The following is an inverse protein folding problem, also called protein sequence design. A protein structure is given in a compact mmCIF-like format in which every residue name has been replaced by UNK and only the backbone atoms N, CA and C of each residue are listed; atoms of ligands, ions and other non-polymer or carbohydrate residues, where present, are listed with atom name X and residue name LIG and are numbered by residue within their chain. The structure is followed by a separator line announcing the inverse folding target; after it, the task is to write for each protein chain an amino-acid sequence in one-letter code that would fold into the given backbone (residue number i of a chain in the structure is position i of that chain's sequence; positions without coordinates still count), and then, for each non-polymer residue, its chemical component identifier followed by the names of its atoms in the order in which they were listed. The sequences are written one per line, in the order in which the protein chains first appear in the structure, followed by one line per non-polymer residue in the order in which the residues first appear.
data_IF_940304743114
#
_entry.id   IF_940304743114
#
_cell.length_a   1.000
_cell.length_b   1.000
_cell.length_c   1.000
_cell.angle_alpha   90.00
_cell.angle_beta   90.00
_cell.angle_gamma   90.00
#
_symmetry.space_group_name_H-M   'P 1'
#
loop_
_entity.id
_entity.type
_entity.pdbx_description
1 polymer ?
#
# COMPACT_ATOMS: atom_id res chain seq x y z
N UNK A 1 -23.77 -9.79 31.26
CA UNK A 1 -23.23 -8.53 31.40
C UNK A 1 -22.00 -8.42 31.40
N UNK A 2 -21.04 -8.06 30.89
CA UNK A 2 -19.80 -7.72 30.97
C UNK A 2 -19.68 -6.15 31.55
N UNK A 3 -19.49 -5.59 32.54
CA UNK A 3 -19.33 -4.53 32.73
C UNK A 3 -18.65 -3.76 32.13
N UNK A 4 -18.87 -2.88 30.88
CA UNK A 4 -17.64 -2.52 30.26
C UNK A 4 -17.24 -1.16 31.31
N UNK A 5 -15.59 -1.23 31.39
CA UNK A 5 -14.92 0.15 31.87
C UNK A 5 -14.95 1.00 31.10
N UNK A 6 -15.67 1.97 30.88
CA UNK A 6 -15.87 2.79 30.27
C UNK A 6 -14.36 3.83 30.15
N UNK A 7 -13.48 3.56 31.03
CA UNK A 7 -11.57 3.88 30.49
C UNK A 7 -11.08 3.06 30.20
N UNK A 8 -11.72 1.50 29.76
CA UNK A 8 -10.41 0.52 29.32
C UNK A 8 -9.41 1.03 27.91
N UNK A 9 -8.28 1.25 27.89
CA UNK A 9 -7.48 1.60 26.79
C UNK A 9 -7.41 0.31 26.48
N UNK A 10 -7.50 0.38 24.65
CA UNK A 10 -8.24 -0.64 23.96
C UNK A 10 -6.87 -0.93 23.35
N UNK A 11 -6.26 -2.03 22.70
CA UNK A 11 -5.07 -2.04 21.90
C UNK A 11 -5.42 -2.78 20.71
N UNK A 12 -4.80 -1.91 19.95
CA UNK A 12 -5.51 -2.37 18.21
C UNK A 12 -4.26 -2.48 17.42
N UNK A 13 -4.46 -2.98 16.43
CA UNK A 13 -3.97 -3.04 15.23
C UNK A 13 -4.11 -2.29 14.23
N UNK A 14 -2.86 -1.41 13.75
CA UNK A 14 -2.81 -0.23 12.79
C UNK A 14 -2.69 -0.50 11.45
N UNK A 15 -3.10 -0.02 10.64
CA UNK A 15 -2.66 -0.34 8.98
C UNK A 15 -2.18 1.52 8.72
N UNK A 16 -0.74 1.75 8.56
CA UNK A 16 -0.65 3.49 8.47
C UNK A 16 -0.18 3.59 7.02
N UNK A 17 -0.07 4.83 6.53
CA UNK A 17 0.05 5.16 5.22
C UNK A 17 0.16 6.58 5.15
N UNK A 18 1.11 6.98 4.48
CA UNK A 18 1.38 8.54 4.07
C UNK A 18 0.47 8.79 2.49
N UNK A 19 0.11 10.13 2.57
CA UNK A 19 -0.05 10.38 1.08
C UNK A 19 -0.27 11.63 0.86
N UNK A 20 -0.14 12.04 -0.87
CA UNK A 20 0.34 13.49 -0.79
C UNK A 20 -0.44 13.86 -1.90
N UNK A 21 -0.74 15.28 -2.01
CA UNK A 21 -1.66 15.75 -2.71
C UNK A 21 -0.48 16.00 -4.01
N UNK A 22 0.33 16.55 -4.03
CA UNK A 22 1.34 16.27 -5.68
C UNK A 22 1.90 14.50 -5.61
N UNK A 23 2.18 14.03 -6.87
CA UNK A 23 3.22 12.84 -6.73
C UNK A 23 4.14 13.70 -7.07
N UNK A 24 5.09 12.70 -6.29
CA UNK A 24 6.53 13.03 -5.98
C UNK A 24 6.68 13.97 -4.81
N UNK A 25 8.03 13.83 -4.54
CA UNK A 25 8.46 14.90 -3.21
C UNK A 25 8.42 16.04 -3.41
N UNK A 26 7.42 16.63 -3.69
CA UNK A 26 7.65 18.17 -3.88
C UNK A 26 5.83 18.82 -3.26
N UNK A 27 5.35 17.56 -2.60
CA UNK A 27 4.04 18.35 -2.28
C UNK A 27 3.64 19.32 -0.91
N UNK A 28 3.04 20.03 -0.82
CA UNK A 28 3.16 20.91 -0.15
C UNK A 28 2.61 20.33 1.21
N UNK A 29 1.29 19.83 1.12
CA UNK A 29 0.39 18.29 1.83
C UNK A 29 0.73 17.15 1.72
N UNK A 30 0.62 16.87 2.97
CA UNK A 30 0.94 15.19 3.43
C UNK A 30 -0.58 14.99 4.23
N UNK A 31 -0.96 13.92 4.00
CA UNK A 31 -2.30 12.65 5.05
C UNK A 31 -1.28 11.89 5.77
N UNK A 32 -1.49 11.46 7.54
CA UNK A 32 -0.74 10.43 7.85
C UNK A 32 -2.03 9.80 7.75
N UNK A 33 -2.33 8.13 7.91
CA UNK A 33 -3.91 8.04 8.22
C UNK A 33 -3.83 6.24 8.85
N UNK A 34 -4.18 6.51 9.89
CA UNK A 34 -4.23 5.04 10.99
C UNK A 34 -5.64 4.54 10.36
N UNK A 35 -5.63 3.27 10.18
CA UNK A 35 -6.73 2.16 10.06
C UNK A 35 -6.88 1.18 10.62
N UNK A 36 -7.82 0.69 11.62
CA UNK A 36 -7.44 -0.31 12.63
C UNK A 36 -7.72 -1.49 11.59
N UNK A 37 -6.90 -2.24 11.71
CA UNK A 37 -6.49 -3.78 10.48
C UNK A 37 -7.90 -4.70 10.73
N UNK A 38 -8.73 -4.61 12.18
CA UNK A 38 -9.41 -5.86 12.11
C UNK A 38 -10.72 -5.00 11.53
N UNK A 39 -11.04 -4.02 12.07
CA UNK A 39 -12.23 -3.48 11.66
C UNK A 39 -12.60 -2.87 10.30
N UNK A 40 -11.76 -2.34 9.93
CA UNK A 40 -11.38 -1.36 8.41
C UNK A 40 -11.59 0.04 8.98
N UNK A 41 -12.02 0.79 9.88
CA UNK A 41 -12.28 1.77 10.52
C UNK A 41 -11.08 2.48 10.72
N UNK A 42 -11.38 4.22 9.76
CA UNK A 42 -10.04 5.46 10.29
C UNK A 42 -9.94 5.67 11.50
N UNK A 43 -9.32 5.41 12.53
CA UNK A 43 -9.25 5.68 13.46
C UNK A 43 -8.34 7.19 14.15
N UNK A 44 -7.70 7.32 13.14
CA UNK A 44 -6.94 8.49 13.82
C UNK A 44 -6.20 9.48 12.05
N UNK A 45 -6.14 10.60 11.68
CA UNK A 45 -5.64 11.23 10.44
C UNK A 45 -4.86 12.54 11.02
N UNK A 46 -3.91 12.98 10.10
CA UNK A 46 -3.25 13.77 10.23
C UNK A 46 -2.99 14.22 9.07
N UNK A 47 -3.24 16.05 8.70
CA UNK A 47 -3.04 16.94 7.81
C UNK A 47 -1.75 17.47 7.87
N UNK A 48 -0.51 17.12 7.31
CA UNK A 48 0.51 18.62 7.18
C UNK A 48 0.63 19.20 6.46
N UNK A 49 1.32 20.58 6.46
CA UNK A 49 1.31 21.38 5.59
C UNK A 49 2.56 21.86 5.72
N UNK A 50 3.61 22.37 4.54
CA UNK A 50 4.80 22.88 4.81
C UNK A 50 4.70 24.36 4.02
N UNK A 51 2.94 24.46 4.05
CA UNK A 51 2.75 26.05 2.69
C UNK A 51 1.23 26.69 4.19
N UNK A 52 1.58 28.09 3.88
CA UNK A 52 0.57 28.63 4.09
C UNK A 52 0.80 30.17 2.98
N UNK A 53 -0.76 30.15 2.34
CA UNK A 53 -0.53 31.11 1.35
C UNK A 53 -0.19 33.05 1.94
N UNK A 54 -0.61 33.03 2.75
CA UNK A 54 -0.17 34.47 3.83
C UNK A 54 1.00 34.77 3.99
N UNK A 55 1.38 33.52 4.53
CA UNK A 55 3.45 33.49 4.96
C UNK A 55 4.07 33.51 3.41
N UNK A 56 3.16 33.27 2.52
CA UNK A 56 4.08 33.33 1.04
C UNK A 56 3.99 34.59 0.65
N UNK A 57 2.84 35.23 0.39
CA UNK A 57 2.57 36.92 0.55
C UNK A 57 3.57 37.72 1.09
N UNK A 58 3.26 37.66 2.42
CA UNK A 58 4.15 38.79 2.99
C UNK A 58 6.04 38.15 3.12
N UNK A 59 6.20 36.77 2.86
CA UNK A 59 7.56 36.13 2.46
C UNK A 59 7.95 37.66 0.94
N UNK A 60 6.86 37.28 0.03
CA UNK A 60 7.15 37.72 -1.09
C UNK A 60 7.37 39.50 -1.14
N UNK A 61 6.41 40.05 -0.32
CA UNK A 61 5.62 41.61 0.19
C UNK A 61 7.17 42.10 0.83
N UNK A 62 7.78 41.13 1.80
CA UNK A 62 9.65 41.82 2.04
C UNK A 62 10.72 41.26 1.07
N UNK A 63 10.43 40.92 0.85
CA UNK A 63 11.37 40.46 -0.60
C UNK A 63 11.83 41.44 -1.63
N UNK A 64 10.28 41.97 -1.70
CA UNK A 64 9.84 43.33 -2.80
C UNK A 64 10.15 44.52 -1.90
N UNK A 65 10.88 44.78 -0.80
CA UNK A 65 10.61 45.71 -0.19
C UNK A 65 9.62 46.51 -0.12
N UNK A 66 8.31 45.79 -0.07
CA UNK A 66 7.04 46.36 0.50
C UNK A 66 6.88 46.09 1.93
N UNK A 67 7.51 45.99 2.69
CA UNK A 67 7.43 45.45 4.07
C UNK A 67 8.93 45.53 4.66
N UNK A 68 8.94 46.23 6.11
CA UNK A 68 10.18 46.42 6.40
C UNK A 68 10.28 44.80 7.07
N UNK A 69 11.55 44.65 8.05
CA UNK A 69 11.74 43.37 8.96
C UNK A 69 11.20 43.38 10.07
N UNK A 70 11.00 44.93 10.35
CA UNK A 70 10.22 45.03 11.54
C UNK A 70 8.66 44.60 11.56
N UNK A 71 8.04 45.33 10.37
CA UNK A 71 6.45 45.40 9.95
C UNK A 71 6.39 43.45 9.67
N UNK A 72 7.22 42.82 9.14
CA UNK A 72 6.86 41.32 9.07
C UNK A 72 7.06 40.87 10.55
N UNK A 73 7.60 40.83 11.25
CA UNK A 73 7.97 40.02 12.55
C UNK A 73 6.57 40.51 13.57
N UNK A 74 6.23 41.64 13.78
CA UNK A 74 4.94 41.85 13.79
C UNK A 74 3.85 41.36 13.50
N UNK A 75 3.92 40.88 12.01
CA UNK A 75 2.83 40.63 11.55
C UNK A 75 3.24 39.01 11.84
N UNK A 76 3.87 38.44 12.09
CA UNK A 76 4.19 37.21 12.10
C UNK A 76 4.10 36.32 13.73
N UNK A 77 3.85 37.14 14.40
CA UNK A 77 3.77 37.34 15.89
C UNK A 77 1.75 37.03 15.96
N UNK A 78 1.49 38.13 15.26
CA UNK A 78 -0.23 38.11 15.19
C UNK A 78 -0.80 37.10 14.24
N UNK A 79 -0.18 36.38 13.52
CA UNK A 79 -0.38 35.22 12.67
C UNK A 79 -0.58 33.95 12.98
N UNK A 80 -1.83 33.44 13.96
CA UNK A 80 -2.47 32.64 14.74
C UNK A 80 -2.84 31.76 13.72
N UNK A 81 -3.74 32.01 12.94
CA UNK A 81 -3.90 30.57 12.02
C UNK A 81 -2.70 30.30 11.08
N UNK A 82 -1.91 30.15 11.32
CA UNK A 82 -0.97 29.81 9.84
C UNK A 82 -1.20 28.37 9.37
N UNK A 83 -2.23 28.34 8.34
CA UNK A 83 -1.68 26.90 7.84
C UNK A 83 -0.48 26.28 7.60
N UNK A 84 0.59 26.86 8.29
CA UNK A 84 1.85 25.88 7.82
C UNK A 84 2.07 25.49 9.37
N UNK A 85 2.27 23.98 9.62
CA UNK A 85 2.09 23.36 10.72
C UNK A 85 2.92 22.65 10.81
N UNK A 86 4.09 22.58 9.48
CA UNK A 86 5.13 21.23 9.34
C UNK A 86 6.18 22.48 8.90
N UNK A 87 7.60 21.70 9.55
CA UNK A 87 8.77 22.54 8.80
C UNK A 87 9.48 21.45 8.57
N UNK A 88 9.94 21.30 7.20
CA UNK A 88 10.67 19.60 6.78
C UNK A 88 10.34 19.35 5.39
N UNK A 89 10.83 18.54 4.41
CA UNK A 89 10.72 18.31 3.35
C UNK A 89 9.30 17.57 3.22
N UNK A 90 8.59 16.95 2.15
CA UNK A 90 7.49 16.38 1.90
C UNK A 90 7.47 14.56 2.13
N UNK A 91 8.67 13.96 2.00
CA UNK A 91 9.31 13.12 2.69
C UNK A 91 9.04 12.72 4.12
N UNK A 92 9.57 13.75 4.76
CA UNK A 92 9.29 13.95 6.64
C UNK A 92 8.20 13.96 7.11
N UNK A 93 6.70 14.60 6.18
CA UNK A 93 5.58 14.44 6.64
C UNK A 93 5.07 13.34 7.14
N UNK A 94 5.36 12.36 6.37
CA UNK A 94 4.75 10.75 6.92
C UNK A 94 5.35 10.35 8.00
N UNK A 95 6.17 10.65 8.66
CA UNK A 95 6.91 10.75 9.89
C UNK A 95 6.68 11.50 11.16
N UNK A 96 6.40 12.50 10.61
CA UNK A 96 6.05 13.63 11.68
C UNK A 96 4.72 13.23 12.14
N UNK A 97 3.88 12.88 10.94
CA UNK A 97 2.10 12.28 11.01
C UNK A 97 2.32 11.11 12.15
N UNK A 98 3.11 10.29 11.57
CA UNK A 98 2.65 9.19 12.91
C UNK A 98 3.39 9.48 14.29
N UNK A 99 4.40 10.01 14.17
CA UNK A 99 4.84 10.77 15.88
C UNK A 99 3.68 11.31 16.15
N UNK A 100 3.07 12.52 15.55
CA UNK A 100 1.63 13.52 16.33
C UNK A 100 0.53 12.28 16.47
N UNK A 101 0.19 10.94 15.54
CA UNK A 101 -1.13 10.43 16.07
C UNK A 101 -0.49 9.61 17.19
N UNK A 102 0.59 8.89 17.35
CA UNK A 102 0.91 7.96 18.14
C UNK A 102 0.82 8.31 19.54
N UNK A 103 1.61 9.76 19.22
CA UNK A 103 1.82 10.45 20.50
C UNK A 103 -0.04 10.72 21.55
N UNK A 104 -0.85 11.11 20.28
CA UNK A 104 -2.24 11.28 21.16
C UNK A 104 -2.86 10.36 21.01
N UNK A 105 -3.09 9.13 20.23
CA UNK A 105 -3.73 7.78 20.73
C UNK A 105 -4.47 7.58 21.75
N UNK A 106 -3.59 7.56 22.69
CA UNK A 106 -4.46 7.15 24.02
C UNK A 106 -5.49 8.46 24.75
N UNK A 107 -5.01 9.79 24.64
CA UNK A 107 -5.86 10.88 25.56
C UNK A 107 -6.67 11.18 24.20
N UNK A 108 -6.43 11.38 23.01
CA UNK A 108 -7.88 11.31 21.92
C UNK A 108 -9.14 10.71 21.74
N UNK A 109 -8.36 9.42 21.33
CA UNK A 109 -9.31 8.18 21.16
C UNK A 109 -9.34 7.35 22.08
N UNK A 110 -8.43 6.72 23.46
CA UNK A 110 -8.48 6.04 24.41
C UNK A 110 -8.76 5.02 23.72
N UNK A 111 -7.31 4.62 22.66
CA UNK A 111 -6.50 3.50 21.58
C UNK A 111 -5.34 3.44 22.01
N UNK A 112 -4.67 2.61 22.24
CA UNK A 112 -2.89 2.55 21.64
C UNK A 112 -2.60 1.21 20.60
N UNK A 113 -2.03 1.51 19.70
CA UNK A 113 -1.51 1.10 18.56
C UNK A 113 -0.23 0.56 18.34
N UNK A 114 -1.13 -0.80 19.22
CA UNK A 114 0.37 -1.98 19.55
C UNK A 114 1.16 -2.77 18.22
N UNK A 115 0.37 -2.07 17.01
CA UNK A 115 0.96 -2.85 15.77
C UNK A 115 0.73 -1.90 14.68
N UNK A 116 1.91 -1.88 13.87
CA UNK A 116 1.69 -0.88 12.86
C UNK A 116 2.19 -1.94 11.70
N UNK A 117 1.20 -1.58 10.88
CA UNK A 117 1.28 -2.67 9.21
C UNK A 117 1.60 -1.41 8.33
N UNK A 118 3.01 -1.50 7.57
CA UNK A 118 3.43 -0.47 7.06
C UNK A 118 4.46 -1.26 5.47
N UNK A 119 4.69 -0.42 4.63
CA UNK A 119 5.78 -1.64 3.91
C UNK A 119 7.15 -1.09 4.73
N UNK A 120 7.59 -2.13 3.92
CA UNK A 120 9.03 -2.44 4.40
C UNK A 120 10.15 -1.80 4.78
N UNK A 121 10.49 -0.70 4.33
CA UNK A 121 11.15 0.10 4.61
C UNK A 121 10.12 1.70 5.34
N UNK A 122 10.13 1.42 6.64
CA UNK A 122 9.10 2.35 7.20
C UNK A 122 10.06 3.24 8.25
N UNK A 123 10.34 4.28 7.78
CA UNK A 123 11.42 5.69 8.61
C UNK A 123 10.53 5.97 9.80
N UNK A 124 8.73 6.14 9.16
CA UNK A 124 7.70 6.15 10.12
C UNK A 124 7.73 5.59 11.11
N UNK A 125 7.84 4.19 11.29
CA UNK A 125 8.12 2.95 12.25
C UNK A 125 9.53 3.56 13.34
N UNK A 126 10.31 3.72 12.65
CA UNK A 126 11.57 4.19 13.64
C UNK A 126 11.50 5.25 13.90
N UNK A 127 10.74 6.47 13.98
CA UNK A 127 10.22 7.74 14.68
C UNK A 127 9.20 7.23 15.60
N UNK A 128 8.20 6.49 15.58
CA UNK A 128 7.23 5.82 16.25
C UNK A 128 8.16 5.25 17.60
N UNK A 129 9.06 4.04 17.17
CA UNK A 129 9.83 3.61 18.49
C UNK A 129 10.70 4.39 19.11
N UNK A 130 11.17 5.34 18.24
CA UNK A 130 11.94 6.55 19.32
C UNK A 130 11.36 7.20 20.19
N UNK A 131 10.16 7.79 19.34
CA UNK A 131 8.64 8.66 20.59
C UNK A 131 8.75 7.49 22.03
N UNK A 132 8.46 6.29 21.93
CA UNK A 132 8.18 5.74 22.66
C UNK A 132 6.92 6.23 23.82
N UNK A 133 5.43 6.31 22.76
CA UNK A 133 4.13 6.59 23.47
C UNK A 133 3.61 5.65 24.11
N UNK A 134 4.21 5.09 24.10
CA UNK A 134 3.74 3.52 25.31
C UNK A 134 4.66 2.92 26.22
N UNK A 135 5.06 3.38 27.37
CA UNK A 135 5.90 3.05 28.03
C UNK A 135 6.36 1.59 28.63
N UNK A 136 4.82 0.54 28.57
CA UNK A 136 4.93 -0.61 28.70
C UNK A 136 4.50 -1.33 27.48
N UNK A 137 4.35 -0.97 26.78
CA UNK A 137 3.83 -1.27 25.23
C UNK A 137 4.60 -1.30 24.21
N UNK A 138 5.53 -2.18 23.87
CA UNK A 138 6.20 -1.84 22.53
C UNK A 138 5.06 -2.11 21.22
N UNK A 139 5.53 -0.96 20.46
CA UNK A 139 4.96 -1.41 19.07
C UNK A 139 5.87 -1.90 17.94
N UNK A 140 4.68 -3.21 17.69
CA UNK A 140 5.36 -3.85 16.62
C UNK A 140 5.16 -3.83 15.22
N UNK A 141 6.52 -4.02 14.51
CA UNK A 141 6.25 -3.62 13.07
C UNK A 141 5.67 -4.90 12.51
N UNK A 142 4.39 -4.82 11.41
CA UNK A 142 3.90 -6.17 10.41
C UNK A 142 4.02 -5.19 8.67
N UNK A 143 4.14 -6.42 8.18
CA UNK A 143 4.71 -6.19 7.00
C UNK A 143 3.26 -6.23 5.67
N UNK A 144 2.94 -5.61 5.04
CA UNK A 144 2.26 -6.05 3.94
C UNK A 144 2.34 -6.61 3.00
N UNK A 145 1.61 -7.87 2.53
CA UNK A 145 2.13 -9.34 1.61
C UNK A 145 1.99 -8.21 0.19
N UNK A 146 1.18 -7.46 0.33
CA UNK A 146 1.28 -6.71 -1.29
C UNK A 146 2.31 -6.65 -1.26
N UNK A 147 2.97 -5.54 -0.43
CA UNK A 147 4.37 -5.03 -0.47
C UNK A 147 5.46 -6.04 -0.98
N UNK A 148 5.39 -6.76 -0.19
CA UNK A 148 6.49 -8.08 -0.27
C UNK A 148 6.36 -8.41 -1.52
N UNK A 149 5.49 -8.53 -1.89
CA UNK A 149 5.12 -9.70 -3.13
C UNK A 149 5.58 -8.61 -4.33
N UNK A 150 5.30 -6.71 -4.40
CA UNK A 150 5.71 -6.18 -5.01
C UNK A 150 7.60 -5.72 -5.48
N UNK A 151 7.68 -6.27 -4.08
CA UNK A 151 9.69 -6.17 -3.94
C UNK A 151 10.19 -7.53 -4.02
N UNK A 152 9.43 -8.83 -4.20
CA UNK A 152 9.69 -9.91 -4.95
C UNK A 152 9.61 -9.45 -6.80
N UNK A 153 8.79 -9.05 -6.80
CA UNK A 153 8.41 -8.67 -8.24
C UNK A 153 9.84 -7.70 -9.03
N UNK A 154 10.25 -6.88 -8.07
CA UNK A 154 11.21 -5.86 -8.37
C UNK A 154 12.18 -6.41 -8.80
N UNK A 155 12.90 -7.35 -7.68
CA UNK A 155 14.12 -7.84 -7.50
C UNK A 155 14.25 -8.91 -8.47
N UNK A 156 13.43 -9.81 -9.09
CA UNK A 156 13.13 -10.79 -10.33
C UNK A 156 13.29 -9.91 -11.51
N UNK A 157 12.58 -8.45 -12.02
CA UNK A 157 12.90 -7.71 -13.00
C UNK A 157 14.12 -7.23 -13.15
N UNK A 158 14.32 -7.00 -12.19
CA UNK A 158 16.17 -6.20 -11.89
C UNK A 158 17.03 -7.27 -12.26
N UNK A 159 17.02 -8.33 -11.80
CA UNK A 159 17.86 -9.68 -12.23
C UNK A 159 17.72 -10.13 -13.72
N UNK A 160 16.61 -9.65 -14.24
CA UNK A 160 16.06 -10.22 -15.83
C UNK A 160 16.80 -9.19 -16.64
N UNK A 161 16.67 -8.04 -15.71
CA UNK A 161 17.54 -7.19 -17.06
C UNK A 161 19.11 -6.95 -16.99
N UNK A 162 19.36 -7.65 -15.99
CA UNK A 162 20.82 -8.24 -16.51
C UNK A 162 21.16 -8.79 -17.38
N UNK A 163 22.30 -8.56 -18.28
CA UNK A 163 22.31 -8.67 -19.99
C UNK A 163 22.67 -10.38 -20.37
N UNK A 164 22.89 -11.05 -19.14
CA UNK A 164 22.45 -12.86 -19.58
C UNK A 164 21.00 -13.60 -18.97
N UNK A 165 21.05 -12.94 -17.68
CA UNK A 165 19.41 -13.72 -17.47
C UNK A 165 18.33 -13.60 -17.96
N UNK A 166 17.74 -12.59 -18.81
CA UNK A 166 16.30 -11.93 -19.26
C UNK A 166 16.84 -12.58 -20.69
N UNK A 167 15.76 -11.69 -21.64
CA UNK A 167 15.28 -12.09 -22.77
C UNK A 167 14.49 -13.72 -23.40
N UNK A 168 14.58 -13.90 -24.35
CA UNK A 168 13.84 -14.64 -25.17
C UNK A 168 14.59 -16.16 -25.13
N UNK A 169 14.08 -17.09 -24.64
CA UNK A 169 14.66 -18.59 -24.98
C UNK A 169 14.41 -19.22 -23.55
N UNK A 170 14.86 -20.63 -23.60
CA UNK A 170 14.42 -21.51 -22.67
C UNK A 170 15.14 -21.56 -21.73
N UNK A 171 15.24 -21.34 -20.21
CA UNK A 171 15.76 -21.62 -19.06
C UNK A 171 15.74 -20.24 -18.79
N UNK A 172 16.01 -18.86 -18.90
CA UNK A 172 15.62 -17.68 -19.09
C UNK A 172 14.75 -16.89 -17.95
N UNK A 173 14.98 -15.93 -17.53
CA UNK A 173 13.85 -15.27 -15.95
C UNK A 173 13.51 -14.04 -17.19
N UNK A 174 12.42 -15.03 -18.03
CA UNK A 174 11.47 -13.84 -19.11
C UNK A 174 10.06 -12.78 -17.72
N UNK A 175 9.70 -12.04 -18.71
CA UNK A 175 9.09 -11.46 -17.89
C UNK A 175 7.71 -12.51 -17.58
N UNK A 176 7.01 -13.27 -18.17
CA UNK A 176 6.10 -14.21 -17.45
C UNK A 176 6.67 -14.81 -16.52
N UNK A 177 7.54 -15.50 -16.30
CA UNK A 177 8.54 -16.41 -15.57
C UNK A 177 8.45 -15.48 -14.07
N UNK A 178 8.82 -14.21 -14.33
CA UNK A 178 9.34 -13.58 -13.77
C UNK A 178 7.87 -13.38 -12.37
N UNK A 179 6.32 -13.07 -13.29
CA UNK A 179 5.48 -12.88 -12.86
C UNK A 179 5.03 -14.28 -11.84
N UNK A 180 5.04 -15.13 -12.40
CA UNK A 180 4.64 -16.52 -12.19
C UNK A 180 5.70 -16.54 -10.74
N UNK A 181 6.62 -16.56 -10.81
CA UNK A 181 7.38 -16.71 -9.39
C UNK A 181 6.98 -15.84 -7.93
N UNK A 182 6.75 -14.62 -9.00
CA UNK A 182 6.07 -13.49 -8.04
C UNK A 182 4.53 -14.25 -7.32
N UNK A 183 3.80 -14.86 -8.20
CA UNK A 183 2.18 -14.69 -7.92
C UNK A 183 2.75 -16.11 -6.78
N UNK A 184 3.39 -17.01 -7.18
CA UNK A 184 4.40 -18.32 -6.13
C UNK A 184 4.31 -17.41 -5.21
N UNK A 185 5.58 -16.52 -4.43
CA UNK A 185 5.52 -16.03 -3.64
C UNK A 185 4.23 -15.85 -2.61
N UNK A 186 3.63 -15.09 -3.03
CA UNK A 186 2.56 -14.29 -2.32
C UNK A 186 1.59 -16.02 -2.59
N UNK A 187 1.47 -16.53 -2.77
CA UNK A 187 0.22 -17.65 -2.71
C UNK A 187 1.14 -18.51 -2.08
N UNK A 188 2.32 -19.01 -1.65
CA UNK A 188 3.08 -19.72 -0.48
C UNK A 188 2.71 -18.76 0.78
N UNK A 189 2.92 -17.09 1.01
CA UNK A 189 2.83 -17.10 1.95
C UNK A 189 0.77 -16.80 2.09
N UNK A 190 0.10 -16.58 1.74
CA UNK A 190 -1.24 -16.40 2.27
C UNK A 190 -1.88 -17.58 2.39
N UNK A 191 -1.64 -19.32 1.45
CA UNK A 191 -1.92 -20.34 2.21
C UNK A 191 -1.13 -20.64 3.33
N UNK A 192 0.48 -20.51 3.62
CA UNK A 192 0.75 -20.75 5.01
C UNK A 192 0.82 -20.06 6.32
N UNK A 193 -0.22 -19.04 6.09
CA UNK A 193 -0.31 -18.23 7.51
C UNK A 193 0.04 -19.01 8.99
N UNK A 194 0.43 -18.29 9.51
CA UNK A 194 0.46 -19.14 11.28
C UNK A 194 1.63 -20.34 11.09
N UNK A 195 2.24 -20.54 9.80
CA UNK A 195 3.62 -21.51 10.36
C UNK A 195 4.79 -21.04 9.05
N UNK A 196 5.55 -20.66 9.81
CA UNK A 196 6.61 -20.05 9.29
C UNK A 196 7.56 -20.97 8.32
N UNK A 197 7.74 -22.43 8.62
CA UNK A 197 8.79 -23.51 8.65
C UNK A 197 8.02 -23.69 6.92
N UNK A 198 6.58 -23.59 6.87
CA UNK A 198 5.53 -24.32 5.64
C UNK A 198 5.89 -23.07 4.60
N UNK A 199 5.69 -21.89 5.72
CA UNK A 199 5.92 -20.83 4.57
C UNK A 199 7.18 -20.63 3.54
N UNK A 200 8.26 -20.93 4.53
CA UNK A 200 9.40 -21.35 3.74
C UNK A 200 9.68 -22.23 2.91
N UNK A 201 9.42 -23.41 2.99
CA UNK A 201 9.21 -24.46 2.86
C UNK A 201 8.74 -24.26 1.03
N UNK A 202 7.61 -23.70 1.37
CA UNK A 202 6.92 -23.65 0.05
C UNK A 202 7.66 -22.30 -1.05
N UNK A 203 7.67 -21.66 -0.31
CA UNK A 203 8.43 -20.17 -1.61
C UNK A 203 9.69 -21.32 -1.70
N UNK A 204 10.33 -21.72 -1.05
CA UNK A 204 11.82 -22.11 -1.52
C UNK A 204 10.94 -23.32 -3.09
N UNK A 205 9.94 -24.16 -2.72
CA UNK A 205 9.87 -25.20 -3.10
C UNK A 205 9.74 -24.49 -5.02
N UNK A 206 8.81 -23.49 -4.68
CA UNK A 206 8.71 -22.92 -6.35
C UNK A 206 9.83 -22.40 -6.91
N UNK A 207 11.09 -21.72 -6.53
CA UNK A 207 12.12 -22.09 -7.38
C UNK A 207 12.84 -22.91 -7.20
N UNK A 208 12.75 -24.09 -6.56
CA UNK A 208 13.60 -25.35 -7.04
C UNK A 208 13.13 -26.00 -8.23
N UNK A 209 11.69 -26.15 -7.77
CA UNK A 209 10.28 -26.57 -8.96
C UNK A 209 10.90 -26.08 -10.00
N UNK A 210 11.20 -24.91 -10.25
CA UNK A 210 11.39 -23.99 -11.72
C UNK A 210 12.95 -24.67 -11.79
N UNK A 211 13.94 -25.06 -11.21
CA UNK A 211 15.18 -25.43 -11.38
C UNK A 211 15.34 -26.70 -11.36
N UNK A 212 14.33 -27.28 -11.94
CA UNK A 212 14.17 -29.08 -12.10
C UNK A 212 14.04 -29.36 -13.21
N UNK A 213 14.86 -30.45 -13.61
CA UNK A 213 14.98 -31.23 -14.99
C UNK A 213 15.03 -32.94 -14.73
N UNK A 214 14.84 -33.45 -16.07
CA UNK A 214 15.02 -34.97 -16.26
C UNK A 214 16.43 -35.48 -15.46
N UNK A 215 17.72 -34.54 -15.34
CA UNK A 215 18.81 -35.37 -15.30
C UNK A 215 19.30 -34.38 -13.99
N UNK A 216 18.08 -33.75 -13.51
CA UNK A 216 18.32 -32.93 -11.70
C UNK A 216 17.45 -33.23 -11.10
N UNK A 217 16.19 -34.06 -10.41
CA UNK A 217 14.66 -33.92 -10.07
C UNK A 217 14.60 -32.63 -8.92
N UNK A 218 14.04 -31.75 -8.80
CA UNK A 218 14.36 -30.92 -7.81
C UNK A 218 12.85 -30.46 -6.73
N UNK A 219 11.61 -31.38 -6.68
CA UNK A 219 10.52 -31.93 -6.37
C UNK A 219 10.62 -32.15 -5.15
N UNK A 220 11.36 -32.37 -4.14
CA UNK A 220 11.48 -33.08 -2.81
C UNK A 220 10.19 -32.09 -2.12
N UNK A 221 10.20 -30.67 -2.19
CA UNK A 221 9.18 -29.44 -1.40
C UNK A 221 8.33 -29.24 -2.12
N UNK A 222 8.03 -29.94 -2.94
CA UNK A 222 6.48 -29.28 -3.88
C UNK A 222 5.17 -30.03 -2.64
N UNK A 223 4.15 -29.54 -3.10
CA UNK A 223 2.69 -30.03 -3.10
C UNK A 223 2.42 -30.89 -4.26
N UNK A 224 1.69 -32.04 -4.06
CA UNK A 224 1.08 -32.49 -5.28
C UNK A 224 -0.29 -31.66 -6.11
N UNK A 225 -0.67 -30.76 -5.10
CA UNK A 225 -1.91 -29.54 -5.53
C UNK A 225 -1.27 -29.17 -6.68
N UNK A 226 -0.50 -28.53 -7.01
CA UNK A 226 0.42 -27.79 -8.01
C UNK A 226 1.68 -28.42 -8.91
N UNK A 227 2.48 -29.03 -8.24
CA UNK A 227 3.52 -30.01 -9.28
C UNK A 227 2.52 -31.46 -9.72
N UNK A 228 3.32 -30.91 -11.12
CA UNK A 228 2.58 -32.35 -11.73
C UNK A 228 3.22 -33.77 -11.58
N UNK A 229 4.73 -33.32 -11.29
CA UNK A 229 5.75 -34.43 -11.07
C UNK A 229 5.07 -35.17 -9.52
N UNK A 230 4.86 -34.10 -8.28
CA UNK A 230 4.38 -34.98 -7.07
C UNK A 230 3.31 -35.36 -7.52
N UNK A 231 2.30 -35.02 -8.40
CA UNK A 231 0.87 -35.36 -8.11
C UNK A 231 1.09 -37.06 -9.30
N UNK A 232 2.29 -36.92 -10.07
CA UNK A 232 2.27 -38.39 -10.53
C UNK A 232 2.55 -39.62 -9.62
N UNK A 233 3.66 -39.10 -9.13
CA UNK A 233 4.41 -40.18 -8.23
C UNK A 233 3.58 -40.53 -7.01
N UNK A 234 2.44 -39.59 -6.53
CA UNK A 234 1.44 -39.98 -5.11
C UNK A 234 0.36 -41.02 -6.15
N UNK A 235 0.25 -40.64 -7.35
CA UNK A 235 -0.75 -41.47 -8.23
C UNK A 235 -0.16 -42.51 -8.55
N UNK A 236 0.78 -42.70 -8.18
CA UNK A 236 1.32 -44.50 -8.81
C UNK A 236 1.86 -44.24 -10.16
N UNK A 237 1.91 -42.97 -11.07
CA UNK A 237 2.08 -42.98 -11.95
C UNK A 237 3.70 -42.90 -12.13
N UNK A 238 4.10 -42.89 -13.77
CA UNK A 238 5.88 -42.56 -13.80
C UNK A 238 5.56 -40.83 -14.50
N UNK A 239 6.52 -40.12 -13.98
CA UNK A 239 6.21 -38.95 -14.41
C UNK A 239 6.97 -38.61 -15.87
N UNK A 240 5.73 -37.41 -16.26
CA UNK A 240 6.70 -37.07 -17.82
C UNK A 240 7.86 -36.21 -17.96
N UNK A 241 8.83 -36.45 -18.89
CA UNK A 241 9.64 -35.66 -19.06
C UNK A 241 8.92 -34.06 -19.00
N UNK A 242 10.16 -32.97 -18.19
CA UNK A 242 10.50 -32.02 -18.05
C UNK A 242 10.18 -30.80 -19.24
N UNK A 243 10.79 -31.81 -20.09
CA UNK A 243 11.22 -31.35 -21.48
C UNK A 243 9.71 -30.93 -22.37
N UNK A 244 8.37 -31.61 -21.76
CA UNK A 244 6.94 -31.21 -21.96
C UNK A 244 6.28 -30.45 -21.33
N UNK A 245 7.21 -30.04 -20.12
CA UNK A 245 6.70 -28.39 -19.05
C UNK A 245 7.80 -27.41 -19.27
N UNK A 246 8.37 -27.10 -20.64
CA UNK A 246 9.50 -26.10 -20.93
C UNK A 246 8.96 -24.75 -20.66
N UNK A 247 7.56 -24.40 -19.80
CA UNK A 247 7.53 -23.08 -19.17
C UNK A 247 8.04 -22.85 -17.70
N UNK A 248 8.27 -24.47 -17.53
CA UNK A 248 8.38 -23.95 -15.59
C UNK A 248 10.18 -24.03 -15.86
N UNK A 249 10.95 -24.61 -16.51
CA UNK A 249 12.39 -24.54 -16.94
C UNK A 249 13.35 -23.12 -16.46
N UNK A 250 13.93 -23.17 -15.70
CA UNK A 250 15.01 -22.32 -15.32
C UNK A 250 16.70 -22.82 -15.46
N UNK A 251 17.44 -21.94 -16.44
CA UNK A 251 18.90 -22.51 -16.30
C UNK A 251 19.44 -22.49 -14.76
N UNK A 252 20.58 -23.45 -14.72
CA UNK A 252 21.14 -23.33 -13.47
C UNK A 252 22.17 -21.91 -13.03
N UNK A 253 22.33 -21.41 -14.41
CA UNK A 253 22.74 -20.05 -14.00
C UNK A 253 21.99 -19.21 -13.66
N UNK A 254 20.80 -19.42 -14.05
CA UNK A 254 19.99 -18.41 -13.51
C UNK A 254 19.47 -18.83 -12.29
N UNK A 255 19.15 -20.11 -11.67
CA UNK A 255 18.66 -20.43 -10.55
C UNK A 255 19.75 -19.63 -9.63
N UNK A 256 21.34 -20.04 -9.87
CA UNK A 256 21.84 -19.80 -8.88
C UNK A 256 22.38 -18.47 -8.81
N UNK A 257 21.58 -17.25 -9.42
CA UNK A 257 21.37 -16.15 -9.41
C UNK A 257 20.10 -15.52 -8.54
N UNK A 258 19.24 -16.33 -8.33
CA UNK A 258 17.54 -15.80 -8.08
C UNK A 258 18.17 -16.75 -6.06
N UNK A 259 19.25 -17.62 -6.10
CA UNK A 259 19.45 -17.94 -4.55
C UNK A 259 19.44 -16.78 -3.72
N UNK A 260 20.43 -15.48 -3.72
CA UNK A 260 20.13 -14.94 -2.30
C UNK A 260 18.79 -13.74 -2.81
N UNK A 261 17.91 -13.71 -3.62
CA UNK A 261 16.80 -13.21 -3.63
C UNK A 261 16.07 -13.85 -2.80
N UNK A 262 15.60 -15.23 -2.77
CA UNK A 262 15.30 -16.33 -1.99
C UNK A 262 15.64 -16.37 -0.88
N UNK A 263 16.73 -16.14 -0.48
CA UNK A 263 17.45 -15.76 1.04
C UNK A 263 16.74 -14.86 1.87
N UNK A 264 17.02 -13.78 1.06
CA UNK A 264 16.43 -12.44 1.32
C UNK A 264 14.65 -11.98 1.63
N UNK A 265 14.15 -13.01 0.91
CA UNK A 265 12.80 -12.95 0.73
C UNK A 265 11.82 -13.97 1.61
N UNK A 266 12.63 -14.94 1.98
CA UNK A 266 11.99 -15.72 2.79
C UNK A 266 13.26 -15.99 4.21
N UNK A 267 13.25 -14.86 4.77
CA UNK A 267 14.56 -14.27 5.55
C UNK A 267 13.12 -14.56 7.51
N UNK A 268 13.16 -15.03 8.25
CA UNK A 268 12.38 -15.32 9.71
C UNK A 268 12.28 -14.07 10.01
N UNK A 269 12.82 -13.05 9.91
CA UNK A 269 11.99 -11.62 10.42
C UNK A 269 11.29 -11.01 9.58
N UNK A 270 11.19 -11.24 7.99
CA UNK A 270 11.01 -11.32 7.36
C UNK A 270 9.26 -11.70 7.47
N UNK A 271 9.13 -13.01 7.25
CA UNK A 271 8.24 -13.42 7.24
C UNK A 271 7.12 -13.82 8.30
N UNK A 272 8.20 -13.28 10.04
CA UNK A 272 6.97 -13.35 10.93
C UNK A 272 6.13 -12.29 11.06
N UNK A 273 6.86 -11.19 10.21
CA UNK A 273 5.48 -10.11 10.13
C UNK A 273 4.73 -10.09 8.80
N UNK A 274 4.90 -11.00 8.45
CA UNK A 274 3.30 -11.51 7.11
C UNK A 274 2.48 -12.67 7.64
N UNK A 275 2.84 -12.80 8.89
CA UNK A 275 2.09 -14.61 9.11
C UNK A 275 0.47 -13.71 9.55
N UNK A 276 0.23 -12.32 9.63
CA UNK A 276 -1.03 -11.74 9.97
C UNK A 276 -2.04 -11.68 8.87
N UNK A 277 -1.76 -11.88 7.48
CA UNK A 277 -2.01 -11.77 5.77
C UNK A 277 -2.41 -10.28 5.49
N UNK A 278 -2.40 -9.55 6.40
CA UNK A 278 -2.75 -8.20 6.24
C UNK A 278 -2.18 -7.46 4.58
N UNK A 279 -3.15 -6.24 4.65
CA UNK A 279 -2.65 -5.65 2.72
C UNK A 279 -2.88 -4.30 3.26
N UNK A 280 -1.92 -2.75 3.20
CA UNK A 280 -2.55 -1.48 3.12
C UNK A 280 -3.96 -1.29 1.96
N UNK A 281 -4.40 -2.32 1.07
CA UNK A 281 -4.92 -2.29 0.45
C UNK A 281 -6.50 -1.50 1.03
N UNK A 282 -7.17 -1.20 2.03
CA UNK A 282 -7.90 0.03 2.97
C UNK A 282 -7.08 1.51 2.64
N UNK A 283 -5.78 1.61 2.77
CA UNK A 283 -5.23 2.70 2.93
C UNK A 283 -5.41 3.21 0.99
N UNK A 284 -4.67 2.44 0.09
CA UNK A 284 -4.97 2.69 -0.82
C UNK A 284 -6.65 3.49 -1.70
N UNK A 285 -7.20 2.25 -0.67
CA UNK A 285 -8.66 3.06 -1.19
C UNK A 285 -9.12 4.34 -0.76
N UNK A 286 -8.60 4.42 0.43
CA UNK A 286 -9.11 5.39 1.39
C UNK A 286 -8.52 6.77 0.58
N UNK A 287 -7.30 7.29 -0.26
CA UNK A 287 -6.25 8.05 -0.81
C UNK A 287 -7.23 8.35 -2.25
N UNK A 288 -7.66 6.91 -2.75
CA UNK A 288 -8.10 7.22 -4.22
C UNK A 288 -9.14 7.95 -3.76
N UNK A 289 -10.19 7.97 -2.41
CA UNK A 289 -11.31 8.71 -2.05
C UNK A 289 -10.98 10.28 -2.04
N UNK A 290 -10.24 10.10 -0.90
CA UNK A 290 -9.46 11.77 -0.98
C UNK A 290 -9.32 12.56 -2.21
N UNK A 291 -8.83 11.84 -2.67
CA UNK A 291 -7.78 12.61 -4.12
C UNK A 291 -8.74 12.73 -5.37
N UNK A 292 -10.03 12.09 -5.57
CA UNK A 292 -11.27 12.39 -6.40
C UNK A 292 -11.60 13.07 -5.27
N UNK A 293 -12.12 14.05 -4.65
CA UNK A 293 -12.41 15.51 -3.91
C UNK A 293 -11.83 16.17 -3.85
N UNK A 294 -10.26 16.00 -4.01
CA UNK A 294 -9.77 17.32 -4.07
C UNK A 294 -8.44 16.31 -4.91
N UNK A 295 -8.54 17.06 -6.28
CA UNK A 295 -7.88 16.68 -7.23
C UNK A 295 -6.12 17.20 -7.29
N UNK A 296 -5.58 16.00 -7.26
CA UNK A 296 -3.86 15.74 -7.37
C UNK A 296 -3.22 17.17 -8.32
N UNK A 297 -4.69 17.81 -9.66
CA UNK A 297 -3.86 18.56 -10.66
C UNK A 297 -3.95 19.85 -10.13
N UNK A 298 -4.71 20.38 -8.92
CA UNK A 298 -4.89 21.54 -9.04
C UNK A 298 -4.28 22.34 -7.43
N UNK A 299 -3.62 23.37 -7.18
CA UNK A 299 -3.33 23.93 -5.93
C UNK A 299 -4.13 24.27 -5.03
N UNK A 300 -4.86 24.06 -3.76
CA UNK A 300 -5.26 24.46 -3.20
C UNK A 300 -5.49 24.50 -1.77
N UNK A 301 -5.67 25.34 -1.04
CA UNK A 301 -5.72 25.63 0.72
C UNK A 301 -5.76 24.52 1.25
N UNK A 302 -4.70 24.23 3.03
CA UNK A 302 -4.89 22.83 3.65
C UNK A 302 -6.42 23.04 3.80
N UNK A 303 -6.78 23.90 4.30
CA UNK A 303 -8.98 23.60 4.54
C UNK A 303 -9.49 22.80 3.63
N UNK A 304 -8.92 22.82 2.64
CA UNK A 304 -9.56 22.14 1.09
C UNK A 304 -9.12 20.96 1.45
N UNK A 305 -7.78 20.32 2.06
CA UNK A 305 -7.49 19.21 1.81
C UNK A 305 -8.13 18.53 3.36
N UNK A 306 -8.32 19.16 4.33
CA UNK A 306 -8.41 18.85 5.18
C UNK A 306 -9.91 18.36 5.11
N UNK A 307 -10.87 18.88 4.52
CA UNK A 307 -12.58 18.98 4.29
C UNK A 307 -12.66 17.86 3.70
N UNK A 308 -11.53 17.61 2.32
CA UNK A 308 -11.69 16.69 1.64
C UNK A 308 -10.96 15.24 1.87
N UNK A 309 -10.15 14.82 3.39
CA UNK A 309 -9.67 14.37 4.17
C UNK A 309 -10.90 13.75 4.94
N UNK A 310 -11.58 14.42 5.93
CA UNK A 310 -12.89 14.05 6.92
C UNK A 310 -13.62 13.98 6.56
N UNK A 311 -14.35 14.23 5.33
CA UNK A 311 -15.66 13.70 4.38
C UNK A 311 -15.43 12.70 3.51
N UNK A 312 -13.91 12.47 3.35
CA UNK A 312 -13.71 10.67 2.77
C UNK A 312 -14.21 10.34 3.72
N UNK A 313 -13.05 10.18 4.84
CA UNK A 313 -12.93 9.45 6.21
C UNK A 313 -13.85 8.89 6.63
N UNK A 314 -15.45 10.24 7.36
CA UNK A 314 -16.77 9.90 7.34
C UNK A 314 -17.57 9.12 6.28
N UNK A 315 -17.36 9.47 4.66
CA UNK A 315 -18.31 8.05 4.30
C UNK A 315 -17.82 6.47 4.43
N UNK A 316 -16.28 6.97 4.46
CA UNK A 316 -15.49 5.49 4.80
C UNK A 316 -16.23 4.64 5.84
N UNK A 317 -15.95 5.21 7.20
CA UNK A 317 -16.63 4.85 8.27
C UNK A 317 -18.17 4.48 8.59
N UNK A 318 -18.87 5.43 8.03
CA UNK A 318 -20.28 5.74 8.35
C UNK A 318 -21.14 5.28 7.06
N UNK A 319 -20.41 5.66 5.69
CA UNK A 319 -21.26 6.06 4.87
C UNK A 319 -21.93 7.44 4.40
N UNK A 320 -23.01 7.73 3.61
CA UNK A 320 -23.36 8.62 3.18
C UNK A 320 -24.18 9.13 4.39
N UNK A 321 -25.03 8.36 5.39
CA UNK A 321 -25.65 8.68 6.33
C UNK A 321 -24.64 10.12 7.34
N UNK A 322 -23.63 9.97 7.38
CA UNK A 322 -22.63 10.75 7.83
C UNK A 322 -22.55 11.86 7.73
N UNK A 323 -22.78 12.55 6.56
CA UNK A 323 -23.19 13.86 6.27
C UNK A 323 -24.20 14.61 7.04
N UNK A 324 -25.21 13.91 7.63
CA UNK A 324 -26.05 14.20 8.49
C UNK A 324 -25.62 14.47 9.82
N UNK A 325 -24.82 14.17 10.39
CA UNK A 325 -24.16 14.74 11.69
C UNK A 325 -23.40 16.05 11.46
N UNK A 326 -22.90 16.34 9.97
CA UNK A 326 -22.02 17.25 9.48
C UNK A 326 -23.21 18.40 9.14
N UNK A 327 -24.54 18.38 8.70
CA UNK A 327 -25.42 18.82 8.78
C UNK A 327 -25.90 19.53 10.31
N UNK A 328 -26.42 18.64 10.73
CA UNK A 328 -26.58 19.30 12.35
C UNK A 328 -25.77 20.24 12.17
N UNK A 329 -24.29 20.09 12.82
CA UNK A 329 -23.30 21.08 13.53
C UNK A 329 -23.54 22.29 12.78
N UNK A 330 -23.32 22.19 11.56
CA UNK A 330 -23.60 23.19 10.31
C UNK A 330 -25.11 24.03 10.31
N UNK A 331 -25.90 23.75 11.26
CA UNK A 331 -27.42 24.11 11.79
C UNK A 331 -28.35 24.03 10.64
N UNK A 332 -27.97 23.00 9.46
CA UNK A 332 -28.84 22.94 8.26
C UNK A 332 -29.73 21.59 8.98
N UNK A 333 -31.33 21.58 8.83
CA UNK A 333 -31.98 20.88 9.19
C UNK A 333 -31.64 19.93 7.85
N UNK A 334 -31.80 18.66 8.70
CA UNK A 334 -32.49 17.27 7.98
C UNK A 334 -33.44 16.93 7.95
N UNK A 335 -34.04 16.70 6.80
CA UNK A 335 -35.60 15.98 6.54
C UNK A 335 -35.40 14.46 6.37
N UNK A 336 -36.49 13.98 6.68
CA UNK A 336 -37.03 12.61 6.17
C UNK A 336 -36.50 12.54 4.63
N UNK A 337 -36.99 13.16 4.01
CA UNK A 337 -36.35 12.87 2.44
C UNK A 337 -34.94 13.21 2.30
N UNK A 338 -34.11 13.86 3.12
CA UNK A 338 -32.78 14.05 3.04
C UNK A 338 -31.98 12.43 3.74
N UNK A 339 -32.39 11.58 5.09
CA UNK A 339 -32.45 10.75 6.05
C UNK A 339 -32.46 9.27 4.43
N UNK A 340 -33.36 9.34 4.15
CA UNK A 340 -34.04 8.53 3.33
C UNK A 340 -32.93 8.57 1.57
N UNK A 341 -32.53 9.20 1.50
CA UNK A 341 -31.76 9.58 0.59
C UNK A 341 -30.38 8.68 0.38
N UNK A 342 -29.75 9.52 2.10
CA UNK A 342 -28.73 9.06 1.82
C UNK A 342 -28.37 7.35 2.14
N UNK A 343 -29.52 7.01 2.93
CA UNK A 343 -29.90 5.61 3.30
C UNK A 343 -29.79 4.77 1.70
N UNK A 344 -30.39 4.99 0.84
CA UNK A 344 -30.25 4.46 -0.68
C UNK A 344 -29.36 4.79 -1.33
N UNK A 345 -28.32 6.11 -1.12
CA UNK A 345 -26.91 6.04 -1.53
C UNK A 345 -26.63 5.08 -1.12
N UNK A 346 -26.23 4.59 -0.02
CA UNK A 346 -25.86 3.75 0.40
C UNK A 346 -26.19 2.15 0.29
N UNK A 347 -27.22 1.80 0.19
CA UNK A 347 -27.60 0.61 -0.46
C UNK A 347 -27.34 0.47 -1.75
N UNK A 348 -27.26 1.61 -2.39
CA UNK A 348 -26.89 1.60 -4.04
C UNK A 348 -25.36 1.54 -4.20
N UNK A 349 -24.26 1.93 -3.03
CA UNK A 349 -22.59 1.75 -3.03
C UNK A 349 -22.42 0.31 -2.44
N UNK A 350 -23.33 -0.16 -1.22
CA UNK A 350 -22.89 -1.63 -1.03
C UNK A 350 -23.33 -2.81 -2.28
N UNK A 351 -24.31 -2.15 -2.77
CA UNK A 351 -24.66 -3.29 -3.97
C UNK A 351 -23.58 -3.17 -5.03
N UNK A 352 -23.50 -2.01 -5.76
CA UNK A 352 -22.05 -2.04 -6.17
C UNK A 352 -20.95 -2.62 -6.04
N UNK A 353 -20.20 -2.00 -5.03
CA UNK A 353 -19.18 -2.99 -4.40
C UNK A 353 -19.54 -4.24 -4.29
N UNK A 354 -20.72 -5.11 -3.64
CA UNK A 354 -20.99 -6.34 -4.19
C UNK A 354 -21.06 -7.20 -5.30
N UNK A 355 -21.63 -6.24 -6.00
CA UNK A 355 -21.12 -6.54 -7.79
C UNK A 355 -19.88 -6.55 -8.55
N UNK A 356 -19.03 -5.73 -7.82
CA UNK A 356 -17.41 -5.72 -8.54
C UNK A 356 -16.44 -6.48 -8.06
N UNK A 357 -16.97 -7.09 -6.71
CA UNK A 357 -16.54 -7.92 -5.66
C UNK A 357 -16.80 -9.46 -6.20
N UNK A 358 -17.65 -9.62 -6.66
CA UNK A 358 -18.24 -10.52 -7.46
C UNK A 358 -17.19 -11.29 -8.58
N UNK A 359 -16.56 -12.99 -8.99
CA UNK A 359 -15.80 -13.42 -9.02
C UNK A 359 -15.99 -13.51 -10.61
N UNK A 360 -17.16 -13.35 -11.56
CA UNK A 360 -17.16 -12.86 -12.59
C UNK A 360 -16.61 -11.27 -12.97
N UNK A 361 -17.37 -10.36 -12.36
CA UNK A 361 -16.60 -9.13 -12.20
C UNK A 361 -15.34 -8.98 -12.12
N UNK A 362 -14.54 -9.46 -11.28
CA UNK A 362 -12.87 -9.42 -11.38
C UNK A 362 -12.13 -10.42 -12.45
N UNK A 363 -12.64 -11.50 -13.35
CA UNK A 363 -12.47 -11.86 -14.35
C UNK A 363 -12.71 -11.20 -15.49
N UNK A 364 -13.98 -10.48 -15.87
CA UNK A 364 -14.33 -9.39 -16.89
C UNK A 364 -13.38 -8.40 -16.73
N UNK A 365 -12.75 -8.02 -15.81
CA UNK A 365 -11.88 -6.43 -15.37
C UNK A 365 -10.51 -7.08 -15.83
N UNK A 366 -9.83 -8.00 -15.07
CA UNK A 366 -8.28 -9.25 -15.55
C UNK A 366 -8.28 -8.94 -17.30
N UNK A 367 -9.74 -9.50 -18.04
CA UNK A 367 -9.38 -9.94 -19.80
C UNK A 367 -9.45 -8.76 -20.17
N UNK A 368 -10.52 -7.33 -19.77
CA UNK A 368 -10.19 -6.30 -20.11
C UNK A 368 -8.79 -5.45 -20.16
N UNK A 369 -8.88 -5.36 -18.93
CA UNK A 369 -7.07 -4.71 -18.30
C UNK A 369 -5.77 -5.64 -19.66
N UNK A 370 -5.92 -6.45 -19.65
CA UNK A 370 -5.63 -7.66 -20.45
C UNK A 370 -5.19 -7.02 -21.87
N UNK A 371 -6.37 -7.34 -22.33
CA UNK A 371 -6.70 -6.83 -23.80
C UNK A 371 -6.14 -5.40 -24.10
N UNK A 372 -6.70 -4.61 -23.35
CA UNK A 372 -6.00 -2.74 -23.24
C UNK A 372 -4.53 -2.72 -23.05
N UNK A 373 -3.95 -3.89 -22.65
CA UNK A 373 -2.24 -3.60 -22.26
C UNK A 373 -2.07 -4.54 -24.13
N UNK A 374 -2.25 -5.52 -23.95
CA UNK A 374 -2.31 -6.33 -25.46
C UNK A 374 -2.30 -5.46 -26.84
N UNK A 375 -3.57 -4.26 -26.77
CA UNK A 375 -3.74 -3.28 -27.74
C UNK A 375 -2.98 -2.22 -27.90
N UNK A 376 -2.22 -1.59 -26.43
CA UNK A 376 -1.45 -0.67 -26.54
C UNK A 376 -0.45 -1.11 -26.62
N UNK A 377 0.66 -2.28 -26.46
CA UNK A 377 1.67 -2.88 -26.84
C UNK A 377 1.60 -2.95 -28.67
N UNK A 378 0.79 -3.50 -29.27
CA UNK A 378 0.35 -3.63 -30.40
C UNK A 378 0.68 -2.10 -31.51
N UNK A 379 -0.05 -0.76 -30.52
CA UNK A 379 0.30 0.32 -31.13
C UNK A 379 1.45 0.89 -30.50
N UNK A 380 2.19 0.73 -29.65
CA UNK A 380 3.47 0.87 -29.44
C UNK A 380 4.49 0.08 -30.49
N UNK A 381 4.06 -0.98 -30.88
CA UNK A 381 5.25 -1.63 -32.06
C UNK A 381 4.81 -0.87 -33.56
N UNK A 382 3.35 -0.52 -33.77
CA UNK A 382 2.78 0.41 -35.02
C UNK A 382 3.24 1.50 -35.28
N UNK A 383 3.62 2.19 -33.75
CA UNK A 383 4.04 3.84 -34.05
C UNK A 383 5.13 3.48 -34.16
N UNK A 384 6.54 2.65 -33.35
CA UNK A 384 7.55 2.27 -33.71
C UNK A 384 8.33 3.33 -32.25
N UNK A 385 9.49 3.89 -32.23
CA UNK A 385 10.33 4.59 -31.56
C UNK A 385 10.02 5.55 -31.41
N UNK A 386 9.24 6.04 -30.71
CA UNK A 386 8.76 7.66 -30.91
C UNK A 386 9.39 8.63 -29.80
N UNK A 387 9.58 8.25 -28.95
CA UNK A 387 10.53 9.06 -27.85
C UNK A 387 11.59 8.37 -26.59
N UNK A 388 12.28 8.29 -26.46
CA UNK A 388 13.28 8.03 -25.17
C UNK A 388 14.15 9.09 -24.75
N UNK A 389 14.40 8.96 -23.21
CA UNK A 389 15.36 9.82 -22.50
C UNK A 389 16.85 9.68 -22.77
N UNK A 390 17.08 11.04 -23.71
CA UNK A 390 18.50 10.45 -24.06
C UNK A 390 18.69 10.61 -25.43
N UNK A 391 17.54 11.11 -26.34
CA UNK A 391 17.40 10.60 -27.54
C UNK A 391 17.33 12.27 -28.15
N UNK A 392 18.42 12.58 -28.60
CA UNK A 392 18.47 13.95 -29.66
C UNK A 392 18.39 13.26 -31.04
N UNK A 393 17.33 13.88 -31.92
CA UNK A 393 16.87 13.55 -32.84
C UNK A 393 17.93 14.38 -34.05
#
# INVERSE_FOLDING_TARGET
MIREDKNAIINISVSFDGTWQKRGFTSHYGIGVCIDILTGLVVDFEVLSSYCHTCTLRECARRDSKCTQEEFEEWRETHVDCAKNFLGSSKAMEQEAAKRMWGRSVYRHQLRYTEMLSDGDSAAFKEVVALNPYPEHEVVKLECINHAHKRMGTALRKLSAERKLGGKGQGKLTAKKCKALQNFYRGAVLNNQGSLDIMKAEIWAGLLHSMSSDDNLMHTRCNPSWCWYRRAEEGGQIPESHRLHAGNFLSREVGQKLIPIYHRMSSDSLLKRMQHGGTQNCNECLNSVIWARCPKTVFVGKSRVEAAASMAISTLNEGASAMLAVMEKLWLQSTLVTVNAMKDIDVIRIAKANCVQSASAKRRRKSASTAKKVKRHQQEMEEGPTYGAGMDM
#
